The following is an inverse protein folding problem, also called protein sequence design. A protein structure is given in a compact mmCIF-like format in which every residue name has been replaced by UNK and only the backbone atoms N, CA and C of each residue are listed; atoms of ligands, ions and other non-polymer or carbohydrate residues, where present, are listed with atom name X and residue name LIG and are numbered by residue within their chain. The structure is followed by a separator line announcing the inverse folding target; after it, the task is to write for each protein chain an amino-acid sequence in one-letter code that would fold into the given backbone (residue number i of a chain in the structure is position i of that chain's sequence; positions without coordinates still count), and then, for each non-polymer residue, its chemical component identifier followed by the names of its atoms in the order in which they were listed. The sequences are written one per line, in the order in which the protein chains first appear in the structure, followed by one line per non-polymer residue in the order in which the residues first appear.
data_IF_289649954503
#
_entry.id   IF_289649954503
#
_cell.length_a   1.000
_cell.length_b   1.000
_cell.length_c   1.000
_cell.angle_alpha   90.00
_cell.angle_beta   90.00
_cell.angle_gamma   90.00
#
_symmetry.space_group_name_H-M   'P 1'
#
loop_
_entity.id
_entity.type
_entity.pdbx_description
1 polymer ?
#
# COMPACT_ATOMS: atom_id res chain seq x y z
N UNK A 1 -0.70 3.48 -10.53
CA UNK A 1 0.28 4.63 -11.14
C UNK A 1 -1.21 5.46 -11.97
N UNK A 2 -1.43 4.86 -12.82
CA UNK A 2 -3.26 5.76 -13.17
C UNK A 2 -3.83 6.19 -12.54
N UNK A 3 -3.81 5.64 -11.38
CA UNK A 3 -5.19 6.05 -10.45
C UNK A 3 -4.11 7.37 -9.70
N UNK A 4 -2.98 7.33 -8.64
CA UNK A 4 -2.04 8.21 -8.56
C UNK A 4 -2.35 9.34 -9.33
N UNK A 5 -1.78 9.67 -10.59
CA UNK A 5 -2.19 10.66 -11.47
C UNK A 5 -3.74 11.38 -12.20
N UNK A 6 -4.49 10.39 -11.54
CA UNK A 6 -5.82 10.91 -11.87
C UNK A 6 -6.57 11.38 -10.84
N UNK A 7 -5.88 10.64 -9.36
CA UNK A 7 -6.01 11.61 -7.76
C UNK A 7 -5.40 12.93 -8.05
N UNK A 8 -4.49 12.99 -8.11
CA UNK A 8 -3.51 14.34 -8.00
C UNK A 8 -4.05 15.20 -8.94
N UNK A 9 -4.67 14.75 -10.51
CA UNK A 9 -5.23 16.15 -11.31
C UNK A 9 -6.49 16.51 -10.58
N UNK A 10 -7.01 15.69 -9.96
CA UNK A 10 -8.34 15.91 -9.55
C UNK A 10 -8.43 16.44 -8.18
N UNK A 11 -7.71 16.76 -7.75
CA UNK A 11 -7.05 16.86 -6.21
C UNK A 11 -6.18 18.26 -6.48
N UNK A 12 -5.99 19.68 -6.58
CA UNK A 12 -5.23 20.55 -6.61
C UNK A 12 -4.14 20.77 -5.65
N UNK A 13 -5.74 20.60 -4.51
CA UNK A 13 -4.76 20.88 -3.12
C UNK A 13 -3.76 19.84 -2.59
N UNK A 14 -3.93 18.32 -2.81
CA UNK A 14 -3.38 17.47 -2.52
C UNK A 14 -1.81 17.64 -3.69
N UNK A 15 -2.52 17.76 -4.40
CA UNK A 15 -0.76 18.28 -5.88
C UNK A 15 -0.34 19.22 -5.12
N UNK A 16 -0.73 20.21 -4.48
CA UNK A 16 0.35 21.53 -4.20
C UNK A 16 1.30 21.41 -2.77
N UNK A 17 0.40 20.19 -1.67
CA UNK A 17 0.71 19.93 -0.26
C UNK A 17 1.61 18.78 -0.64
N UNK A 18 1.73 18.44 -1.85
CA UNK A 18 2.92 17.36 -2.46
C UNK A 18 4.03 17.94 -2.73
N UNK A 19 3.91 19.23 -2.63
CA UNK A 19 5.20 20.19 -3.59
C UNK A 19 4.92 20.53 -5.28
N UNK A 20 4.04 20.16 -5.80
CA UNK A 20 3.74 20.24 -6.89
C UNK A 20 3.19 21.78 -7.28
N UNK A 21 3.85 22.32 -8.68
CA UNK A 21 2.90 23.33 -8.92
C UNK A 21 1.83 23.28 -9.49
N UNK A 22 0.83 23.80 -9.21
CA UNK A 22 -0.59 23.74 -9.68
C UNK A 22 -0.84 24.54 -10.89
N UNK A 23 0.47 25.21 -10.93
CA UNK A 23 0.14 26.14 -12.98
C UNK A 23 0.41 25.33 -13.83
N UNK A 24 1.73 24.34 -13.23
CA UNK A 24 2.15 23.47 -14.49
C UNK A 24 1.29 21.67 -14.30
N UNK A 25 1.45 21.42 -15.31
CA UNK A 25 1.18 19.67 -16.00
C UNK A 25 1.99 18.88 -14.62
N UNK A 26 1.31 18.22 -14.25
CA UNK A 26 1.83 17.03 -13.26
C UNK A 26 3.09 16.11 -14.28
N UNK A 27 3.67 15.59 -13.82
CA UNK A 27 4.81 14.97 -14.33
C UNK A 27 4.12 13.77 -14.94
N UNK A 28 4.93 13.45 -16.37
CA UNK A 28 4.08 12.51 -16.92
C UNK A 28 4.34 11.09 -16.34
N UNK A 29 3.14 10.05 -16.73
CA UNK A 29 3.16 8.47 -16.26
C UNK A 29 4.57 8.25 -16.22
N UNK A 30 5.44 8.03 -17.16
CA UNK A 30 6.86 7.39 -17.30
C UNK A 30 7.58 7.85 -16.44
N UNK A 31 8.03 9.72 -15.85
CA UNK A 31 8.58 10.21 -14.80
C UNK A 31 8.00 9.42 -13.78
N UNK A 32 6.53 9.50 -13.02
CA UNK A 32 6.76 8.74 -12.02
C UNK A 32 6.75 7.16 -11.86
N UNK A 33 6.71 6.96 -12.69
CA UNK A 33 6.85 5.03 -12.96
C UNK A 33 8.54 4.71 -13.00
N UNK A 34 9.37 5.48 -13.27
CA UNK A 34 10.92 5.53 -13.24
C UNK A 34 11.34 6.02 -11.46
N UNK A 35 10.75 6.91 -11.27
CA UNK A 35 10.68 7.75 -10.10
C UNK A 35 10.53 5.86 -9.07
N UNK A 36 8.88 5.43 -8.98
CA UNK A 36 8.90 4.55 -8.60
C UNK A 36 9.99 3.08 -8.48
N UNK A 37 10.44 2.82 -9.68
CA UNK A 37 11.35 1.95 -9.56
C UNK A 37 12.59 2.13 -9.58
N UNK A 38 13.27 3.71 -9.53
CA UNK A 38 14.71 3.68 -9.57
C UNK A 38 14.95 4.47 -7.97
N UNK A 39 14.02 5.46 -7.38
CA UNK A 39 14.56 5.61 -6.43
C UNK A 39 14.80 4.99 -5.10
N UNK A 40 16.02 4.84 -4.19
CA UNK A 40 16.11 4.30 -3.10
C UNK A 40 15.13 4.22 -2.09
N UNK A 41 14.49 2.99 -1.34
CA UNK A 41 13.80 2.87 -0.55
C UNK A 41 14.23 3.65 0.53
N UNK A 42 15.50 2.73 0.76
CA UNK A 42 16.40 3.37 2.17
C UNK A 42 16.47 4.49 2.44
N UNK A 43 16.41 5.70 1.66
CA UNK A 43 16.29 7.02 1.71
C UNK A 43 15.00 7.77 2.51
N UNK A 44 13.98 7.01 1.48
CA UNK A 44 12.13 7.47 1.95
C UNK A 44 12.22 6.49 3.23
N UNK A 45 13.00 5.38 3.83
CA UNK A 45 12.72 4.82 5.29
C UNK A 45 13.90 5.79 6.14
N UNK A 46 14.84 6.08 5.87
CA UNK A 46 16.00 7.28 6.88
C UNK A 46 15.07 8.06 6.47
N UNK A 47 14.01 9.50 5.89
CA UNK A 47 13.36 10.24 5.83
C UNK A 47 12.07 10.30 7.07
N UNK A 48 12.01 9.27 6.54
CA UNK A 48 10.47 8.28 8.11
C UNK A 48 11.05 8.39 9.34
N UNK A 49 12.28 7.93 9.34
CA UNK A 49 12.75 7.59 10.79
C UNK A 49 12.92 8.75 11.36
N UNK A 50 13.32 9.43 10.52
CA UNK A 50 13.79 11.05 11.22
C UNK A 50 12.94 11.63 11.84
N UNK A 51 11.99 11.63 10.75
CA UNK A 51 10.64 12.82 11.49
C UNK A 51 9.82 12.26 12.21
N UNK A 52 9.43 10.89 12.50
CA UNK A 52 9.04 10.32 13.73
C UNK A 52 9.65 10.58 14.91
N UNK A 53 11.33 10.21 14.74
CA UNK A 53 12.06 10.98 15.77
C UNK A 53 11.88 12.63 16.27
N UNK A 54 12.24 13.37 15.18
CA UNK A 54 11.73 14.59 15.37
C UNK A 54 10.22 15.00 16.14
N UNK A 55 9.37 14.25 15.85
CA UNK A 55 8.00 14.44 16.53
C UNK A 55 8.12 13.51 17.57
N UNK A 56 8.67 12.36 17.83
CA UNK A 56 9.03 12.07 19.26
C UNK A 56 9.76 13.06 20.29
N UNK A 57 10.98 13.44 19.82
CA UNK A 57 11.42 14.68 20.88
C UNK A 57 10.59 15.32 21.36
N UNK A 58 9.39 16.57 19.92
CA UNK A 58 8.51 17.00 20.49
C UNK A 58 8.05 16.92 21.76
N UNK A 59 7.64 15.58 21.74
CA UNK A 59 6.56 14.78 22.58
C UNK A 59 4.95 14.65 21.83
N UNK A 60 5.15 14.96 20.34
CA UNK A 60 3.88 14.57 19.69
C UNK A 60 3.69 13.51 20.07
N UNK A 61 4.41 12.43 19.66
CA UNK A 61 4.47 11.36 19.73
C UNK A 61 5.14 10.32 21.03
N UNK A 62 4.23 9.95 21.69
CA UNK A 62 4.30 8.67 22.77
C UNK A 62 4.92 7.80 22.85
N UNK A 63 4.53 6.86 21.87
CA UNK A 63 5.01 5.57 21.60
C UNK A 63 4.62 4.79 22.91
N UNK A 64 3.53 4.98 23.75
CA UNK A 64 3.14 4.07 24.76
C UNK A 64 1.90 3.19 24.24
N UNK A 65 0.94 4.16 23.04
CA UNK A 65 -0.25 2.92 23.12
C UNK A 65 -0.89 3.34 21.64
N UNK A 66 0.03 2.54 20.85
CA UNK A 66 -0.16 2.19 19.43
C UNK A 66 -1.26 0.99 19.21
N UNK A 67 -1.71 2.15 18.18
CA UNK A 67 -3.28 1.79 17.27
C UNK A 67 -2.41 0.96 15.73
N UNK A 68 -2.84 -0.47 15.62
CA UNK A 68 -2.41 -0.80 14.10
C UNK A 68 -3.81 -1.16 13.57
N UNK A 69 -4.16 -0.53 12.25
CA UNK A 69 -4.99 -1.52 11.66
C UNK A 69 -4.29 -1.89 10.18
N UNK A 70 -5.46 -2.92 9.59
CA UNK A 70 -4.52 -3.46 7.82
C UNK A 70 -5.52 -3.60 7.29
N UNK A 71 -4.99 -2.91 5.99
CA UNK A 71 -6.01 -3.77 4.76
C UNK A 71 -5.46 -4.56 3.57
N UNK A 72 -5.85 -5.51 3.29
CA UNK A 72 -5.64 -5.96 1.83
C UNK A 72 -5.16 -5.29 0.77
N UNK A 73 -4.31 -5.43 0.33
CA UNK A 73 -4.03 -4.59 -1.11
C UNK A 73 -3.97 -6.02 -1.60
N UNK A 74 -4.11 -6.23 -2.89
CA UNK A 74 -4.59 -7.71 -3.91
C UNK A 74 -3.32 -7.26 -5.15
N UNK A 75 -2.94 -7.48 -5.32
CA UNK A 75 -1.69 -7.80 -6.35
C UNK A 75 -2.61 -8.43 -8.07
N UNK A 76 -2.62 -7.88 -9.17
CA UNK A 76 -2.90 -8.22 -10.01
C UNK A 76 -2.65 -9.59 -10.65
N UNK A 77 -3.18 -10.42 -10.55
CA UNK A 77 -3.27 -11.64 -10.27
C UNK A 77 -4.28 -12.71 -10.63
N UNK A 78 -4.65 -13.58 -11.93
CA UNK A 78 -5.45 -13.92 -12.10
C UNK A 78 -5.73 -14.91 -10.94
N UNK A 79 -5.06 -15.48 -10.30
CA UNK A 79 -5.40 -16.48 -8.76
C UNK A 79 -6.37 -15.63 -8.10
N UNK A 80 -6.28 -14.44 -8.03
CA UNK A 80 -7.13 -13.32 -7.25
C UNK A 80 -8.36 -13.45 -7.73
N UNK A 81 -8.87 -13.33 -9.10
CA UNK A 81 -9.86 -13.64 -9.45
C UNK A 81 -10.92 -14.54 -8.95
N UNK A 82 -12.20 -14.56 -8.57
CA UNK A 82 -12.76 -15.33 -8.03
C UNK A 82 -13.30 -16.23 -8.79
N UNK A 83 -13.48 -15.71 -10.19
CA UNK A 83 -14.14 -16.67 -11.63
C UNK A 83 -12.89 -17.60 -12.57
N UNK A 84 -11.78 -17.30 -11.64
CA UNK A 84 -11.18 -17.88 -12.29
C UNK A 84 -10.81 -19.79 -12.16
N UNK A 85 -10.77 -20.80 -12.96
CA UNK A 85 -10.50 -21.86 -13.02
C UNK A 85 -9.57 -22.72 -12.39
N UNK A 86 -8.26 -21.44 -11.95
CA UNK A 86 -7.28 -22.75 -11.46
C UNK A 86 -7.49 -23.57 -10.44
N UNK A 87 -6.87 -24.51 -10.50
CA UNK A 87 -6.98 -25.29 -9.22
C UNK A 87 -6.19 -24.59 -7.98
N UNK A 88 -6.33 -25.05 -6.84
CA UNK A 88 -5.34 -24.40 -5.77
C UNK A 88 -5.19 -23.20 -5.73
N UNK A 89 -5.66 -21.96 -6.11
CA UNK A 89 -4.79 -20.84 -6.39
C UNK A 89 -4.35 -20.27 -4.84
N UNK A 90 -5.07 -20.46 -4.06
CA UNK A 90 -4.30 -19.99 -2.93
C UNK A 90 -3.47 -20.68 -2.47
N UNK A 91 -2.51 -22.02 -3.07
CA UNK A 91 -1.62 -22.91 -1.97
C UNK A 91 -0.32 -21.39 -2.43
N UNK A 92 0.84 -22.06 -1.42
CA UNK A 92 2.02 -21.63 -1.03
C UNK A 92 2.82 -21.87 -2.66
N UNK A 93 2.64 -23.18 -3.20
CA UNK A 93 3.67 -23.56 -4.05
C UNK A 93 3.11 -22.93 -5.72
N UNK A 94 1.74 -21.90 -5.48
CA UNK A 94 1.42 -21.35 -6.80
C UNK A 94 1.69 -20.00 -6.72
N UNK A 95 3.05 -19.35 -6.73
CA UNK A 95 3.49 -18.41 -6.59
C UNK A 95 3.02 -17.68 -8.02
N UNK A 96 2.24 -16.42 -8.09
CA UNK A 96 2.15 -15.65 -9.22
C UNK A 96 3.35 -15.17 -9.82
N UNK A 97 3.03 -15.43 -11.04
CA UNK A 97 4.08 -15.09 -12.21
C UNK A 97 4.32 -13.63 -12.41
N UNK A 98 2.67 -12.93 -12.57
CA UNK A 98 2.80 -11.26 -12.84
C UNK A 98 3.62 -10.93 -11.88
N UNK A 99 3.62 -11.02 -10.45
CA UNK A 99 4.12 -10.52 -9.31
C UNK A 99 4.86 -11.48 -8.89
N UNK A 100 5.94 -11.54 -8.26
CA UNK A 100 7.42 -12.57 -7.73
C UNK A 100 7.37 -11.73 -6.22
N UNK A 101 6.95 -10.66 -5.88
CA UNK A 101 7.76 -9.98 -4.17
C UNK A 101 5.81 -10.23 -3.64
N UNK A 102 4.83 -10.30 -4.63
CA UNK A 102 3.32 -10.59 -3.58
C UNK A 102 3.60 -11.88 -2.66
N UNK A 103 2.96 -11.42 -1.19
CA UNK A 103 2.67 -12.73 -0.40
C UNK A 103 1.30 -13.18 -0.26
N UNK A 104 1.10 -14.71 -0.01
CA UNK A 104 -0.27 -15.00 0.08
C UNK A 104 -0.74 -15.01 1.25
N UNK A 105 -2.20 -13.80 1.38
CA UNK A 105 -2.23 -13.10 2.51
C UNK A 105 -3.97 -13.65 2.99
N UNK A 106 -4.01 -13.72 4.18
CA UNK A 106 -5.62 -13.88 4.33
C UNK A 106 -5.73 -12.97 5.63
N UNK A 107 -7.32 -12.48 5.27
CA UNK A 107 -8.34 -11.76 6.18
C UNK A 107 -9.42 -12.14 6.36
N UNK A 108 -9.85 -11.90 7.93
CA UNK A 108 -11.67 -12.28 7.62
C UNK A 108 -12.48 -11.98 7.10
N UNK A 109 -13.12 -12.02 6.32
CA UNK A 109 -14.58 -11.73 5.72
C UNK A 109 -15.93 -11.56 6.57
N UNK A 110 -15.42 -11.41 7.91
CA UNK A 110 -17.04 -11.55 8.97
C UNK A 110 -16.23 -11.01 9.88
N UNK A 111 -17.11 -9.92 10.40
CA UNK A 111 -17.27 -9.40 11.83
C UNK A 111 -17.30 -10.12 12.90
N UNK A 112 -18.62 -11.12 12.64
CA UNK A 112 -18.78 -12.56 13.53
C UNK A 112 -18.14 -13.02 14.19
N UNK A 113 -17.76 -12.72 15.43
CA UNK A 113 -17.08 -13.64 16.10
C UNK A 113 -17.08 -15.05 16.23
N UNK A 114 -18.30 -15.47 15.91
CA UNK A 114 -18.29 -16.50 16.08
C UNK A 114 -18.67 -17.76 14.72
N UNK A 115 -18.11 -16.95 14.05
CA UNK A 115 -18.60 -17.36 12.58
C UNK A 115 -17.17 -16.97 11.06
N UNK A 116 -15.71 -17.36 11.88
CA UNK A 116 -15.18 -16.51 11.27
C UNK A 116 -14.50 -17.03 9.84
N UNK A 117 -14.97 -16.44 8.58
CA UNK A 117 -15.23 -16.90 6.86
C UNK A 117 -13.64 -15.90 6.84
N UNK A 118 -12.81 -16.72 6.42
CA UNK A 118 -11.40 -16.25 5.76
C UNK A 118 -11.40 -15.91 4.53
N UNK A 119 -10.97 -14.93 3.49
CA UNK A 119 -10.63 -15.27 2.59
C UNK A 119 -8.85 -15.12 2.02
N UNK A 120 -8.50 -16.06 1.15
CA UNK A 120 -7.13 -15.55 0.99
C UNK A 120 -7.08 -15.17 -0.58
N UNK A 121 -6.19 -14.12 -0.29
CA UNK A 121 -5.49 -13.35 -1.71
C UNK A 121 -4.04 -13.84 -1.99
N UNK A 122 -3.86 -13.04 -2.88
CA UNK A 122 -2.28 -12.75 -3.36
C UNK A 122 -2.23 -11.04 -3.23
N UNK A 123 -1.15 -10.74 -2.58
CA UNK A 123 -0.71 -9.24 -2.50
C UNK A 123 0.13 -9.01 -1.08
N UNK A 124 -0.25 -7.84 -0.52
CA UNK A 124 0.36 -6.95 0.10
C UNK A 124 -0.22 -6.34 1.43
N UNK A 125 -0.10 -6.37 2.45
CA UNK A 125 -1.00 -5.51 3.48
C UNK A 125 -0.35 -4.09 3.70
N UNK A 126 -1.74 -3.15 3.67
CA UNK A 126 -1.04 -1.43 4.24
C UNK A 126 -1.74 -1.78 5.73
N UNK A 127 -0.67 -1.18 6.29
CA UNK A 127 -0.46 -0.59 7.69
C UNK A 127 -0.42 0.59 8.24
N UNK A 128 -1.61 0.88 8.63
CA UNK A 128 -1.68 2.29 9.43
C UNK A 128 -1.74 2.14 10.87
N UNK A 129 -0.39 2.92 11.59
CA UNK A 129 -0.23 3.02 12.77
C UNK A 129 -0.68 4.35 13.15
N UNK A 130 -1.48 4.47 13.80
CA UNK A 130 -2.12 5.23 15.17
C UNK A 130 -1.24 5.18 16.73
N UNK A 131 -0.12 6.48 17.03
CA UNK A 131 0.40 6.42 18.39
C UNK A 131 -0.85 7.57 18.95
#
# INVERSE_FOLDING_TARGET
ISDLLDYLRNNLIIAHLCGFDISKPLPSYWTFRRFINDFSHDYLTSIFQNQVNILKNMGIISGEFISMDSTPIKANTKLNNPKSFSKNKFSKDNQPNSDKDCKLGVYSASNDSSNKRYKFYWGYKNHIIVD
#
